data_IF_045433781387
#
_entry.id   IF_045433781387
#
_cell.length_a   1.000
_cell.length_b   1.000
_cell.length_c   1.000
_cell.angle_alpha   90.00
_cell.angle_beta   90.00
_cell.angle_gamma   90.00
#
_symmetry.space_group_name_H-M   'P 1'
#
loop_
_entity.id
_entity.type
_entity.pdbx_description
1 polymer ?
#
# COMPACT_ATOMS: atom_id res chain seq x y z
N UNK A 1 18.79 -50.73 -2.45
CA UNK A 1 19.23 -49.96 -3.57
C UNK A 1 17.20 -49.82 -3.78
N UNK A 2 16.91 -48.97 -3.22
CA UNK A 2 15.23 -48.30 -4.12
C UNK A 2 14.74 -46.75 -3.40
N UNK A 3 15.24 -45.67 -4.48
CA UNK A 3 15.21 -44.49 -4.51
C UNK A 3 13.82 -43.85 -4.30
N UNK A 4 13.79 -42.69 -4.05
CA UNK A 4 12.29 -41.49 -4.21
C UNK A 4 11.22 -41.87 -4.07
N UNK A 5 10.45 -41.28 -3.38
CA UNK A 5 9.81 -40.05 -3.39
C UNK A 5 9.01 -39.03 -2.29
N UNK A 6 9.88 -38.33 -2.35
CA UNK A 6 8.98 -36.73 -2.61
C UNK A 6 7.90 -36.65 -2.72
N UNK A 7 6.94 -36.27 -1.59
CA UNK A 7 5.74 -35.49 -1.73
C UNK A 7 5.65 -34.31 -1.16
N UNK A 8 5.57 -33.51 -2.39
CA UNK A 8 5.75 -31.75 -2.31
C UNK A 8 4.09 -31.62 -1.45
N UNK A 9 4.80 -30.77 -0.52
CA UNK A 9 2.94 -29.88 0.11
C UNK A 9 3.24 -29.33 -1.05
N UNK A 10 2.52 -29.07 -1.99
CA UNK A 10 2.17 -28.08 -2.77
C UNK A 10 1.13 -26.95 -2.35
N UNK A 11 1.73 -25.97 -1.58
CA UNK A 11 1.22 -24.54 -1.21
C UNK A 11 0.62 -24.00 -2.34
N UNK A 12 -1.25 -24.22 -2.36
CA UNK A 12 -1.95 -23.92 -3.15
C UNK A 12 -1.37 -22.40 -3.67
N UNK A 13 -0.91 -21.84 -4.40
CA UNK A 13 -0.95 -20.37 -5.23
C UNK A 13 -2.35 -19.76 -4.87
N UNK A 14 -3.08 -18.78 -3.68
CA UNK A 14 -4.37 -18.30 -3.55
C UNK A 14 -3.54 -17.23 -5.35
N UNK A 15 -4.99 -17.42 -5.84
CA UNK A 15 -5.21 -16.14 -6.58
C UNK A 15 -5.04 -14.77 -6.22
N UNK A 16 -4.03 -14.27 -6.75
CA UNK A 16 -4.04 -13.00 -6.81
C UNK A 16 -4.93 -12.11 -7.32
N UNK A 17 -5.21 -10.78 -6.33
CA UNK A 17 -6.41 -10.01 -6.70
C UNK A 17 -5.39 -8.78 -7.03
N UNK A 18 -5.96 -8.38 -8.09
CA UNK A 18 -5.18 -7.42 -8.72
C UNK A 18 -5.49 -6.27 -8.15
N UNK A 19 -4.83 -4.88 -7.82
CA UNK A 19 -5.38 -3.84 -7.35
C UNK A 19 -6.06 -3.01 -8.37
N UNK A 20 -6.94 -2.30 -8.46
CA UNK A 20 -7.85 -1.50 -9.66
C UNK A 20 -7.14 0.06 -9.11
N UNK A 21 -7.78 0.90 -10.17
CA UNK A 21 -7.64 2.83 -9.61
C UNK A 21 -8.15 3.00 -8.40
N UNK A 22 -8.03 4.03 -7.63
CA UNK A 22 -8.68 4.09 -6.27
C UNK A 22 -9.82 5.29 -6.69
N UNK A 23 -10.69 5.11 -6.12
CA UNK A 23 -12.52 5.44 -6.48
C UNK A 23 -12.15 7.04 -6.04
N UNK A 24 -11.63 7.26 -5.02
CA UNK A 24 -11.92 8.36 -4.43
C UNK A 24 -10.46 9.41 -4.99
N UNK A 25 -9.56 8.96 -5.38
CA UNK A 25 -8.47 10.04 -6.18
C UNK A 25 -8.57 10.39 -7.79
N UNK A 26 -9.54 8.91 -8.29
CA UNK A 26 -9.58 9.09 -9.36
C UNK A 26 -9.15 9.55 -10.71
N UNK A 27 -7.53 9.11 -10.33
CA UNK A 27 -6.52 8.90 -10.90
C UNK A 27 -6.09 7.57 -11.25
N UNK A 28 -5.89 7.05 -12.44
CA UNK A 28 -5.50 6.07 -13.17
C UNK A 28 -3.70 5.15 -12.44
N UNK A 29 -3.15 6.93 -11.89
CA UNK A 29 -1.50 6.59 -11.54
C UNK A 29 -1.64 6.36 -10.20
N UNK A 30 -3.01 5.93 -9.40
CA UNK A 30 -3.20 5.96 -7.54
C UNK A 30 -3.80 4.64 -7.52
N UNK A 31 -3.38 3.52 -7.03
CA UNK A 31 -4.07 1.99 -7.28
C UNK A 31 -4.42 2.13 -5.23
N UNK A 32 -6.18 1.88 -5.45
CA UNK A 32 -6.89 1.44 -4.94
C UNK A 32 -6.40 -0.24 -4.17
N UNK A 33 -6.18 -0.51 -2.59
CA UNK A 33 -5.81 -1.63 -2.06
C UNK A 33 -6.39 -1.77 -1.30
N UNK A 34 -7.16 -3.04 -1.11
CA UNK A 34 -7.82 -3.63 -0.25
C UNK A 34 -6.64 -4.55 0.90
N UNK A 35 -7.42 -5.13 1.87
CA UNK A 35 -6.62 -6.47 2.80
C UNK A 35 -6.32 -7.77 1.89
N UNK A 36 -6.61 -7.94 0.67
CA UNK A 36 -6.34 -9.47 0.08
C UNK A 36 -5.39 -8.61 -1.21
N UNK A 37 -4.72 -7.23 -1.40
CA UNK A 37 -3.79 -7.24 -1.66
C UNK A 37 -2.74 -6.09 -1.68
N UNK A 38 -3.01 -6.09 -0.07
CA UNK A 38 -2.20 -5.12 -0.14
C UNK A 38 -0.44 -5.31 0.24
N UNK A 39 -0.14 -6.40 0.49
CA UNK A 39 1.24 -6.33 1.11
C UNK A 39 1.61 -7.13 -0.18
N UNK A 40 0.93 -7.66 -0.62
CA UNK A 40 1.49 -8.40 -2.33
C UNK A 40 2.02 -7.28 -3.55
N UNK A 41 0.78 -6.38 -3.48
CA UNK A 41 1.16 -5.71 -3.99
C UNK A 41 2.24 -5.05 -3.84
N UNK A 42 2.45 -4.57 -2.77
CA UNK A 42 3.64 -3.61 -2.03
C UNK A 42 5.13 -4.27 -1.93
N UNK A 43 4.49 -5.57 -1.81
CA UNK A 43 6.19 -6.43 -2.30
C UNK A 43 6.60 -6.70 -3.17
N UNK A 44 5.79 -6.15 -4.50
CA UNK A 44 6.03 -6.15 -5.72
C UNK A 44 7.12 -4.68 -6.02
N UNK A 45 6.83 -3.56 -5.25
CA UNK A 45 7.46 -2.11 -5.26
C UNK A 45 8.96 -2.50 -4.70
N UNK A 46 10.17 -1.50 -5.32
CA UNK A 46 10.71 -0.83 -4.59
C UNK A 46 10.53 -0.20 -3.33
N UNK A 47 9.40 0.74 -3.74
CA UNK A 47 8.93 1.56 -2.73
C UNK A 47 7.51 2.18 -2.74
N UNK A 48 6.27 2.47 -1.97
CA UNK A 48 5.08 2.90 -2.22
C UNK A 48 5.05 3.69 -1.10
N UNK A 49 3.94 4.57 -1.85
CA UNK A 49 3.32 5.77 -0.86
C UNK A 49 2.53 5.29 -0.27
N UNK A 50 1.77 5.06 0.81
CA UNK A 50 0.27 4.43 0.68
C UNK A 50 -0.82 5.70 1.40
N UNK A 51 -1.60 6.36 1.04
CA UNK A 51 -2.61 7.37 1.77
C UNK A 51 -3.88 6.80 2.37
N UNK A 52 -4.15 6.69 3.60
CA UNK A 52 -4.75 5.95 4.35
C UNK A 52 -6.10 7.10 4.44
N UNK A 53 -7.30 7.09 3.94
CA UNK A 53 -8.06 8.21 3.49
C UNK A 53 -9.68 8.05 3.94
N UNK A 54 -10.51 9.02 4.23
CA UNK A 54 -11.87 8.34 4.39
C UNK A 54 -12.47 9.53 3.39
N UNK A 55 -13.30 9.01 2.23
CA UNK A 55 -14.12 10.07 1.53
C UNK A 55 -14.90 11.00 1.72
N UNK A 56 -15.22 11.22 2.79
CA UNK A 56 -16.06 12.50 3.27
C UNK A 56 -15.30 13.00 4.09
N UNK A 57 -14.11 12.99 4.64
CA UNK A 57 -12.82 13.48 5.60
C UNK A 57 -12.47 15.02 4.55
N UNK A 58 -13.00 16.56 5.78
CA UNK A 58 -12.43 17.46 4.51
C UNK A 58 -10.66 17.69 4.88
N UNK A 59 -10.23 17.40 5.54
CA UNK A 59 -8.74 16.78 5.33
C UNK A 59 -8.09 16.20 4.29
N UNK A 60 -8.94 15.25 3.54
CA UNK A 60 -8.84 14.07 2.51
C UNK A 60 -9.32 14.82 1.41
N UNK A 61 -9.93 15.39 1.64
CA UNK A 61 -10.48 16.31 0.44
C UNK A 61 -9.80 17.75 0.05
N UNK A 62 -9.10 18.12 0.85
CA UNK A 62 -8.12 19.18 0.26
C UNK A 62 -6.35 18.46 0.00
N UNK A 63 -6.11 17.06 0.78
CA UNK A 63 -4.88 16.62 0.11
C UNK A 63 -4.53 15.95 -1.03
N UNK A 64 -6.23 15.17 -1.62
CA UNK A 64 -6.53 14.71 -2.74
C UNK A 64 -5.70 15.38 -4.46
N UNK A 65 -6.06 16.56 -4.38
CA UNK A 65 -5.17 17.05 -5.57
C UNK A 65 -3.80 17.37 -5.57
N UNK A 66 -2.95 17.40 -4.43
CA UNK A 66 -1.97 17.10 -3.89
C UNK A 66 -1.37 16.11 -4.33
N UNK A 67 -2.17 15.11 -3.98
CA UNK A 67 -1.66 13.32 -4.47
C UNK A 67 -1.21 13.53 -5.37
N UNK A 68 -2.60 13.63 -5.72
CA UNK A 68 -2.89 13.49 -7.65
C UNK A 68 -1.24 13.66 -8.10
N UNK A 69 -1.34 15.23 -8.12
CA UNK A 69 0.04 15.58 -8.59
C UNK A 69 1.15 15.36 -7.81
N UNK A 70 1.63 14.63 -6.96
CA UNK A 70 2.53 14.07 -6.74
C UNK A 70 2.74 12.56 -7.15
N UNK A 71 1.69 11.76 -7.73
CA UNK A 71 1.75 10.49 -8.40
C UNK A 71 1.74 11.03 -10.10
N UNK A 72 1.49 11.90 -10.17
CA UNK A 72 1.68 12.25 -11.75
C UNK A 72 2.86 12.59 -11.99
N UNK A 73 3.71 13.53 -11.15
CA UNK A 73 5.10 13.83 -11.51
C UNK A 73 6.45 12.37 -10.86
N UNK A 74 5.61 11.40 -10.70
CA UNK A 74 6.37 10.28 -10.88
C UNK A 74 7.29 9.76 -11.69
N UNK A 75 8.63 9.61 -11.58
CA UNK A 75 9.28 9.43 -12.52
C UNK A 75 10.19 8.18 -12.88
N UNK A 76 10.22 7.86 -11.49
CA UNK A 76 11.00 6.12 -11.17
C UNK A 76 10.28 5.03 -11.21
N UNK A 77 10.79 3.52 -11.99
CA UNK A 77 10.32 2.52 -12.00
C UNK A 77 10.65 2.45 -10.57
N UNK A 78 9.23 1.02 -10.24
CA UNK A 78 9.43 0.27 -9.44
C UNK A 78 8.55 1.29 -8.25
N UNK A 79 8.38 2.71 -8.14
CA UNK A 79 7.88 2.93 -6.89
C UNK A 79 6.15 3.79 -7.70
N UNK A 80 5.63 3.39 -6.67
CA UNK A 80 4.18 3.88 -6.43
C UNK A 80 3.28 4.18 -5.58
N UNK A 81 2.20 5.07 -5.98
CA UNK A 81 1.34 5.76 -5.46
C UNK A 81 -0.03 4.71 -4.84
N UNK A 82 -0.25 4.39 -3.69
CA UNK A 82 -1.79 3.85 -3.44
C UNK A 82 -2.52 4.56 -2.81
N UNK A 83 -3.74 4.03 -2.09
CA UNK A 83 -4.86 4.77 -1.72
C UNK A 83 -5.83 3.34 -0.91
N UNK A 84 -6.38 3.88 0.40
CA UNK A 84 -6.69 2.95 0.85
C UNK A 84 -8.27 3.43 1.59
N UNK A 85 -9.21 2.83 1.89
CA UNK A 85 -10.87 4.12 1.76
C UNK A 85 -10.65 3.15 3.20
N UNK A 86 -10.36 3.83 4.33
CA UNK A 86 -10.57 3.05 5.94
C UNK A 86 -11.61 2.91 6.18
N UNK A 87 -13.24 3.57 5.57
CA UNK A 87 -14.44 3.30 5.58
C UNK A 87 -15.14 1.69 5.02
N UNK A 88 -14.20 1.39 4.31
CA UNK A 88 -14.11 0.32 3.64
C UNK A 88 -13.01 -1.05 4.36
N UNK A 89 -12.20 -0.86 4.51
CA UNK A 89 -10.89 -1.68 4.92
C UNK A 89 -10.94 -1.03 6.42
N UNK A 90 -11.55 -1.14 7.13
CA UNK A 90 -11.51 -0.71 8.45
C UNK A 90 -10.40 -1.59 9.21
N UNK A 91 -10.27 -2.93 9.28
CA UNK A 91 -9.64 -3.49 9.99
C UNK A 91 -7.57 -3.64 8.93
N UNK A 92 -7.77 -3.87 8.23
CA UNK A 92 -6.50 -2.85 6.99
C UNK A 92 -6.08 -1.98 8.16
N UNK A 93 -6.59 -0.63 8.44
CA UNK A 93 -6.24 0.65 8.25
C UNK A 93 -6.39 0.46 10.22
N UNK A 94 -6.76 -0.61 11.23
CA UNK A 94 -6.52 -0.65 12.20
C UNK A 94 -5.12 -1.09 12.30
N UNK A 95 -5.08 -2.50 11.79
CA UNK A 95 -3.73 -3.16 11.52
C UNK A 95 -2.48 -2.38 10.95
N UNK A 96 -2.81 -1.51 10.11
CA UNK A 96 -1.48 -0.49 10.07
C UNK A 96 -1.48 0.76 10.76
N UNK A 97 -2.27 0.46 12.17
CA UNK A 97 -1.51 1.78 13.57
C UNK A 97 -2.65 3.02 12.49
N UNK A 98 -3.03 2.86 11.87
CA UNK A 98 -3.53 4.25 11.53
C UNK A 98 -5.03 4.92 12.53
N UNK A 99 -4.39 5.90 13.04
CA UNK A 99 -5.12 6.40 14.38
C UNK A 99 -6.34 8.28 13.45
N UNK A 100 -5.28 8.79 12.26
CA UNK A 100 -6.13 10.06 12.29
C UNK A 100 -5.65 9.50 10.72
N UNK A 101 -6.69 10.75 10.16
CA UNK A 101 -7.13 10.76 8.35
C UNK A 101 -6.83 11.91 8.17
N UNK A 102 -6.15 12.31 7.13
CA UNK A 102 -6.04 11.42 6.45
C UNK A 102 -4.28 10.90 7.15
N UNK A 103 -3.60 9.50 6.54
CA UNK A 103 -2.18 9.63 7.31
C UNK A 103 -1.35 8.71 5.64
N UNK A 104 -0.40 9.25 5.56
CA UNK A 104 0.58 8.79 4.67
C UNK A 104 2.11 8.19 5.00
N UNK A 105 1.51 7.06 4.97
CA UNK A 105 2.86 5.82 5.28
C UNK A 105 3.67 4.96 4.15
N UNK A 106 4.94 5.35 3.92
CA UNK A 106 5.77 4.99 3.04
C UNK A 106 5.76 3.33 3.53
N UNK A 107 5.94 2.41 2.56
CA UNK A 107 6.73 1.20 2.61
C UNK A 107 7.88 0.62 1.55
N UNK A 108 8.70 -0.13 2.06
CA UNK A 108 9.50 -0.53 0.93
C UNK A 108 9.56 -1.82 0.80
N UNK A 109 9.50 -2.51 0.07
CA UNK A 109 9.46 -4.16 -0.47
C UNK A 109 8.39 -4.64 0.74
N UNK A 110 7.17 -4.49 0.72
CA UNK A 110 6.11 -4.53 1.57
C UNK A 110 5.98 -4.11 2.66
N UNK A 111 7.49 -3.63 3.58
CA UNK A 111 7.89 -3.48 4.73
C UNK A 111 7.53 -1.59 5.09
N UNK A 112 6.60 -1.63 5.71
CA UNK A 112 6.56 -0.41 6.81
C UNK A 112 7.90 0.17 7.16
N UNK A 113 8.00 1.69 6.45
CA UNK A 113 9.32 2.49 6.73
C UNK A 113 8.87 3.81 7.86
N UNK A 114 7.54 4.16 8.02
CA UNK A 114 7.62 5.61 8.47
C UNK A 114 6.11 5.99 7.92
N UNK A 115 5.64 7.10 8.78
CA UNK A 115 4.50 7.41 8.16
C UNK A 115 4.58 9.17 8.52
N UNK A 116 4.01 9.92 8.35
CA UNK A 116 3.72 11.39 7.90
C UNK A 116 3.01 11.72 8.35
N UNK A 117 2.51 12.74 9.11
CA UNK A 117 1.03 13.35 9.55
C UNK A 117 1.63 15.18 9.21
N UNK A 118 -0.05 15.51 8.77
CA UNK A 118 0.00 17.33 8.12
C UNK A 118 1.04 18.03 8.51
N UNK A 119 1.30 18.82 7.94
CA UNK A 119 0.80 19.49 6.63
C UNK A 119 1.94 18.82 5.11
N UNK A 120 1.12 17.94 4.29
CA UNK A 120 2.17 17.51 3.13
C UNK A 120 1.42 18.42 1.94
N UNK A 121 2.38 19.41 1.19
CA UNK A 121 1.94 20.04 -0.06
C UNK A 121 2.77 18.89 -1.02
N UNK A 122 2.52 18.54 -2.50
CA UNK A 122 2.70 17.72 -3.46
C UNK A 122 4.63 17.56 -3.39
N UNK A 123 4.97 18.72 -3.09
CA UNK A 123 6.65 18.46 -3.30
C UNK A 123 7.12 17.62 -1.71
N UNK A 124 6.52 18.08 -0.91
CA UNK A 124 6.83 17.13 0.60
C UNK A 124 6.40 15.78 0.23
N UNK A 125 5.47 15.40 -0.10
CA UNK A 125 4.59 14.01 -0.80
C UNK A 125 5.90 13.02 -1.76
N UNK A 126 5.76 13.47 -2.83
CA UNK A 126 7.40 13.33 -3.70
C UNK A 126 8.56 13.39 -2.97
N UNK A 127 9.32 14.76 -2.35
CA UNK A 127 10.51 14.05 -1.53
C UNK A 127 10.42 13.35 -0.71
N UNK A 128 9.28 12.57 0.26
CA UNK A 128 9.36 11.53 1.32
C UNK A 128 9.17 10.62 0.70
N UNK A 129 8.73 9.82 -0.64
CA UNK A 129 8.78 8.91 -1.06
C UNK A 129 9.96 8.75 -1.44
N UNK A 130 10.87 9.97 -2.20
CA UNK A 130 11.99 9.62 -2.71
C UNK A 130 12.96 9.40 -1.54
N UNK A 131 13.14 10.03 -0.47
CA UNK A 131 13.96 9.86 0.99
C UNK A 131 13.87 8.28 1.35
N UNK A 132 12.65 7.80 1.27
CA UNK A 132 12.50 6.74 2.53
C UNK A 132 12.60 5.77 0.90
N UNK A 133 13.04 5.77 0.14
CA UNK A 133 13.70 5.31 -1.33
C UNK A 133 15.11 4.71 -0.68
N UNK A 134 15.64 5.49 -0.27
CA UNK A 134 17.37 5.94 0.10
C UNK A 134 17.41 5.12 1.42
N UNK A 135 16.63 5.32 2.30
CA UNK A 135 16.96 3.82 3.79
C UNK A 135 17.29 2.71 3.24
N UNK A 136 18.34 2.13 2.79
CA UNK A 136 18.24 1.19 2.51
C UNK A 136 18.95 0.84 4.50
N UNK A 137 18.61 -0.66 4.66
CA UNK A 137 19.55 -1.12 5.91
C UNK A 137 18.87 -0.73 7.78
N UNK A 138 17.61 -0.04 7.82
CA UNK A 138 17.28 -0.14 9.55
C UNK A 138 15.68 -0.43 9.53
N UNK A 139 15.50 -1.83 8.64
CA UNK A 139 13.63 -2.60 8.87
C UNK A 139 14.06 -3.74 9.26
N UNK A 140 13.58 -4.40 10.24
CA UNK A 140 13.55 -5.77 10.51
C UNK A 140 12.40 -6.02 9.69
N UNK A 141 12.74 -6.57 9.09
CA UNK A 141 11.69 -7.29 8.01
C UNK A 141 10.72 -8.02 8.61
N UNK A 142 9.63 -7.80 9.03
CA UNK A 142 8.37 -8.62 9.15
C UNK A 142 7.69 -9.10 7.70
N UNK A 143 7.65 -10.18 7.91
CA UNK A 143 6.90 -10.83 7.23
C UNK A 143 5.45 -11.03 7.51
N UNK A 144 5.15 -9.80 6.60
CA UNK A 144 3.20 -9.87 6.70
C UNK A 144 2.61 -9.83 5.35
N UNK A 145 1.85 -10.73 5.89
CA UNK A 145 1.07 -11.74 4.68
C UNK A 145 -0.55 -11.00 4.66
N UNK A 146 -0.75 -11.13 3.74
CA UNK A 146 -1.94 -10.59 3.36
C UNK A 146 -3.34 -12.02 4.05
N UNK A 147 -4.22 -11.28 5.07
CA UNK A 147 -5.09 -12.53 5.70
C UNK A 147 -5.92 -12.90 4.39
N UNK A 148 -6.04 -14.41 4.49
CA UNK A 148 -7.54 -14.89 3.58
C UNK A 148 -8.48 -14.04 3.30
N UNK A 149 -8.30 -13.97 2.19
CA UNK A 149 -9.98 -12.79 1.60
C UNK A 149 -10.73 -13.11 1.64
N UNK A 150 -11.81 -12.21 2.27
CA UNK A 150 -13.13 -13.35 2.30
C UNK A 150 -13.79 -13.32 1.09
N UNK A 151 -14.33 -14.71 0.95
CA UNK A 151 -14.90 -14.68 0.05
C UNK A 151 -16.20 -14.45 0.08
N UNK A 152 -16.77 -13.58 -0.98
CA UNK A 152 -17.69 -12.76 -1.09
C UNK A 152 -18.97 -13.43 -1.03
N UNK A 153 -19.16 -13.85 -0.19
CA UNK A 153 -20.52 -14.68 -0.29
C UNK A 153 -21.75 -14.35 -0.51
N UNK A 154 -21.98 -15.28 -1.74
CA UNK A 154 -23.29 -14.55 -3.22
C UNK A 154 -24.31 -14.37 -2.06
#
# INVERSE_FOLDING_TARGET
MINVMSSSAAAAKAKKIPPMPDKFVRNDKVMGLIECNFYEYLNELQSAMVMFYNPSCPACQRNRPHYIKAAKNMRRDGHAYAAVDCTQEVELCKREGVTRLPTFQLYTKGTYVSHRDFPLDYIRIGDFLEAGATLKEKIIQKDQVDPPCPEKKK
#
